data_IF_546347007850
#
_entry.id   IF_546347007850
#
_cell.length_a   1.000
_cell.length_b   1.000
_cell.length_c   1.000
_cell.angle_alpha   90.00
_cell.angle_beta   90.00
_cell.angle_gamma   90.00
#
_symmetry.space_group_name_H-M   'P 1'
#
loop_
_entity.id
_entity.type
_entity.pdbx_description
1 polymer ?
#
# COMPACT_ATOMS: atom_id res chain seq x y z
N UNK A 1 29.36 9.22 -27.66
CA UNK A 1 28.03 8.44 -27.66
C UNK A 1 26.90 9.26 -27.18
N UNK A 2 25.91 9.47 -28.01
CA UNK A 2 24.73 10.06 -27.79
C UNK A 2 24.18 10.32 -26.76
N UNK A 3 24.37 10.43 -25.40
CA UNK A 3 23.16 9.86 -24.03
C UNK A 3 22.14 10.22 -24.34
N UNK A 4 21.16 9.97 -24.09
CA UNK A 4 19.57 10.10 -24.29
C UNK A 4 19.45 10.33 -23.13
N UNK A 5 18.45 11.47 -22.79
CA UNK A 5 17.90 11.99 -21.40
C UNK A 5 16.93 10.71 -21.28
N UNK A 6 17.14 10.74 -19.84
CA UNK A 6 16.53 9.86 -19.12
C UNK A 6 15.75 10.87 -17.90
N UNK A 7 14.57 10.75 -17.73
CA UNK A 7 13.69 11.69 -16.81
C UNK A 7 13.03 10.77 -15.87
N UNK A 8 13.44 10.91 -14.36
CA UNK A 8 12.94 10.49 -13.30
C UNK A 8 11.61 11.48 -12.57
N UNK A 9 10.84 11.07 -12.04
CA UNK A 9 10.02 11.50 -11.75
C UNK A 9 10.36 11.20 -10.17
N UNK A 10 10.64 12.07 -9.31
CA UNK A 10 10.90 11.98 -7.65
C UNK A 10 10.21 12.52 -6.64
N UNK A 11 10.02 12.63 -5.48
CA UNK A 11 9.55 13.31 -4.11
C UNK A 11 10.58 13.74 -3.84
N UNK A 12 12.25 13.88 -4.12
CA UNK A 12 13.01 14.41 -3.62
C UNK A 12 13.10 16.21 -3.49
N UNK A 13 13.10 16.79 -3.07
CA UNK A 13 12.86 18.59 -3.01
C UNK A 13 14.22 19.13 -3.39
N UNK A 14 15.52 18.28 -3.45
CA UNK A 14 16.75 18.68 -3.74
C UNK A 14 17.55 17.43 -4.51
N UNK A 15 18.14 17.87 -5.23
CA UNK A 15 19.01 16.63 -6.03
C UNK A 15 19.92 15.78 -5.13
N UNK A 16 20.48 16.21 -3.99
CA UNK A 16 21.45 15.42 -2.91
C UNK A 16 20.43 14.40 -2.29
N UNK A 17 19.27 14.56 -2.45
CA UNK A 17 18.21 13.98 -2.36
C UNK A 17 17.50 12.29 -2.72
N UNK A 18 18.09 12.80 -4.33
CA UNK A 18 17.21 11.75 -5.01
C UNK A 18 18.18 10.15 -4.59
N UNK A 19 17.28 9.03 -4.88
CA UNK A 19 18.30 7.82 -4.53
C UNK A 19 19.12 7.48 -5.09
N UNK A 20 19.09 7.77 -6.41
CA UNK A 20 20.67 8.07 -7.57
C UNK A 20 21.86 8.84 -6.95
N UNK A 21 21.60 9.65 -5.65
CA UNK A 21 22.81 10.38 -5.30
C UNK A 21 23.03 9.88 -4.19
N UNK A 22 22.14 9.79 -2.86
CA UNK A 22 22.13 9.84 -1.55
C UNK A 22 22.78 8.12 -1.43
N UNK A 23 21.83 7.10 -2.29
CA UNK A 23 22.36 5.42 -2.40
C UNK A 23 21.62 5.37 -0.87
N UNK A 24 20.31 6.09 -0.62
CA UNK A 24 19.78 5.50 0.60
C UNK A 24 18.40 5.31 0.41
N UNK A 25 17.90 4.24 0.53
CA UNK A 25 16.48 3.87 0.59
C UNK A 25 15.99 4.13 1.75
N UNK A 26 15.44 5.30 1.98
CA UNK A 26 13.77 5.56 2.68
C UNK A 26 12.74 5.30 2.42
N UNK A 27 12.17 5.12 2.91
CA UNK A 27 10.62 5.17 2.21
C UNK A 27 10.21 6.44 1.94
N UNK A 28 9.46 6.29 1.02
CA UNK A 28 8.37 7.76 0.78
C UNK A 28 6.83 7.66 1.11
N UNK A 29 6.87 6.48 1.15
CA UNK A 29 5.13 5.79 1.70
C UNK A 29 5.70 4.51 2.58
N UNK A 30 3.77 4.08 2.89
CA UNK A 30 3.95 2.94 3.03
C UNK A 30 2.66 2.23 2.24
N UNK A 31 2.35 1.42 2.37
CA UNK A 31 0.84 0.21 1.80
C UNK A 31 0.58 -0.68 2.88
N UNK A 32 -0.98 -1.01 3.07
CA UNK A 32 -1.25 -1.39 4.59
C UNK A 32 -1.35 -2.61 4.10
N UNK A 33 -0.92 -3.87 4.16
CA UNK A 33 -1.71 -5.25 4.31
C UNK A 33 -2.84 -4.93 5.23
N UNK A 34 -3.99 -4.81 5.25
CA UNK A 34 -4.44 -4.85 6.20
C UNK A 34 -5.72 -6.56 6.30
N UNK A 35 -5.75 -7.51 7.29
CA UNK A 35 -6.55 -8.28 7.27
C UNK A 35 -7.65 -8.28 8.55
N UNK A 36 -8.84 -8.03 7.84
CA UNK A 36 -10.17 -7.97 8.44
C UNK A 36 -10.92 -9.23 9.04
N UNK A 37 -11.26 -8.77 10.11
CA UNK A 37 -12.27 -9.53 11.17
C UNK A 37 -11.90 -10.41 11.46
N UNK A 38 -12.32 -11.40 12.42
CA UNK A 38 -12.46 -12.42 13.50
C UNK A 38 -11.87 -13.55 12.63
N UNK A 39 -12.26 -13.57 11.53
CA UNK A 39 -12.41 -14.95 10.81
C UNK A 39 -11.19 -14.68 9.95
N UNK A 40 -10.74 -13.48 9.87
CA UNK A 40 -8.65 -12.89 8.81
C UNK A 40 -9.44 -13.87 7.70
N UNK A 41 -10.95 -13.43 7.30
CA UNK A 41 -10.85 -14.30 5.93
C UNK A 41 -11.57 -13.07 5.10
N UNK A 42 -10.84 -11.56 5.36
CA UNK A 42 -11.03 -10.35 4.07
C UNK A 42 -9.83 -9.60 4.61
N UNK A 43 -9.78 -8.80 3.38
CA UNK A 43 -8.35 -8.00 3.17
C UNK A 43 -9.23 -6.69 2.89
N UNK A 44 -8.51 -5.32 3.68
CA UNK A 44 -8.99 -4.03 3.65
C UNK A 44 -8.26 -3.50 1.98
N UNK A 45 -9.31 -3.12 1.16
CA UNK A 45 -9.05 -2.65 0.33
C UNK A 45 -9.58 -1.08 -0.17
N UNK A 46 -9.16 0.00 -1.21
CA UNK A 46 -9.72 1.36 -1.23
C UNK A 46 -9.80 1.16 -2.93
N UNK A 47 -10.97 1.64 -3.25
CA UNK A 47 -10.90 2.15 -4.84
C UNK A 47 -10.97 3.03 -5.03
N UNK A 48 -9.95 3.74 -5.44
CA UNK A 48 -9.68 5.10 -5.60
C UNK A 48 -9.90 5.93 -6.87
N UNK A 49 -10.08 7.34 -7.12
CA UNK A 49 -9.82 7.76 -8.80
C UNK A 49 -8.27 8.06 -8.47
N UNK A 50 -7.79 7.86 -9.95
CA UNK A 50 -6.26 8.25 -9.96
C UNK A 50 -6.29 8.83 -11.42
N UNK A 51 -5.99 10.42 -11.26
CA UNK A 51 -5.89 10.97 -12.59
C UNK A 51 -5.20 10.93 -13.72
N UNK A 52 -3.70 9.51 -13.44
CA UNK A 52 -3.26 9.12 -14.89
C UNK A 52 -4.15 8.19 -15.14
N UNK A 53 -4.80 7.60 -14.78
CA UNK A 53 -5.58 6.44 -15.55
C UNK A 53 -7.41 7.04 -16.10
N UNK A 54 -7.42 8.93 -15.06
CA UNK A 54 -8.77 9.44 -15.24
C UNK A 54 -10.04 8.05 -15.11
N UNK A 55 -9.99 7.16 -13.95
CA UNK A 55 -10.77 6.07 -13.92
C UNK A 55 -10.29 5.50 -12.40
N UNK A 56 -11.19 4.43 -11.69
CA UNK A 56 -10.59 4.62 -10.47
C UNK A 56 -9.99 2.83 -10.34
N UNK A 57 -9.03 2.58 -9.07
CA UNK A 57 -8.04 1.60 -9.06
C UNK A 57 -8.41 0.98 -7.69
N UNK A 58 -8.55 -0.46 -7.92
CA UNK A 58 -8.29 -1.11 -6.54
C UNK A 58 -6.57 -1.30 -6.04
N UNK A 59 -6.54 -0.68 -4.97
CA UNK A 59 -5.54 -0.90 -4.56
C UNK A 59 -5.61 -1.02 -2.69
N UNK A 60 -4.18 -1.06 -2.31
CA UNK A 60 -3.78 -1.46 -0.44
C UNK A 60 -4.21 -0.06 -0.09
N UNK A 61 -5.07 0.14 1.12
CA UNK A 61 -4.64 1.70 1.86
C UNK A 61 -3.41 1.99 1.74
N UNK A 62 -2.66 3.09 1.33
CA UNK A 62 -1.12 3.17 1.24
C UNK A 62 -1.17 5.25 1.72
N UNK A 63 -0.32 5.57 1.87
CA UNK A 63 0.36 6.47 2.44
C UNK A 63 1.83 7.10 2.88
N UNK A 64 1.76 9.09 2.66
CA UNK A 64 3.08 9.18 2.92
C UNK A 64 3.84 9.03 4.57
N UNK A 65 4.98 8.49 4.55
CA UNK A 65 5.41 8.58 5.77
C UNK A 65 6.27 10.35 6.09
N UNK A 66 5.52 10.42 6.98
CA UNK A 66 6.13 12.57 7.99
C UNK A 66 7.26 12.00 8.03
N UNK A 67 7.90 13.45 8.66
CA UNK A 67 8.71 13.59 8.96
C UNK A 67 8.45 13.05 10.49
N UNK A 68 9.92 12.44 11.07
CA UNK A 68 10.17 12.17 12.39
C UNK A 68 8.90 10.75 12.93
N UNK A 69 7.73 10.34 11.90
CA UNK A 69 7.26 9.23 11.80
C UNK A 69 7.88 8.10 11.41
N UNK A 70 7.49 7.13 12.15
CA UNK A 70 7.82 5.77 11.43
C UNK A 70 6.86 4.80 10.60
N UNK A 71 7.26 3.78 9.83
CA UNK A 71 6.39 3.22 9.05
C UNK A 71 5.06 2.26 9.40
N UNK A 72 5.13 1.90 10.88
CA UNK A 72 4.06 1.45 11.54
C UNK A 72 3.09 2.74 12.19
N UNK A 73 3.59 3.50 12.77
CA UNK A 73 2.59 4.74 12.82
C UNK A 73 1.97 5.92 11.41
N UNK A 74 2.58 5.87 10.44
CA UNK A 74 1.93 6.58 9.37
C UNK A 74 0.91 4.94 9.06
N UNK A 75 1.45 3.50 8.73
CA UNK A 75 0.25 2.56 8.84
C UNK A 75 -0.69 2.88 9.59
N UNK A 76 -0.73 2.90 10.67
CA UNK A 76 -1.91 3.15 11.81
C UNK A 76 -2.85 4.74 11.45
N UNK A 77 -2.39 5.61 10.99
CA UNK A 77 -2.46 6.91 10.71
C UNK A 77 -3.27 6.90 9.07
N UNK A 78 -2.43 6.54 8.22
CA UNK A 78 -3.26 6.17 7.08
C UNK A 78 -4.33 4.91 7.03
N UNK A 79 -4.51 3.89 7.25
CA UNK A 79 -5.69 3.19 8.04
C UNK A 79 -6.43 3.90 8.40
N UNK A 80 -6.57 5.04 9.35
CA UNK A 80 -7.46 5.15 10.27
C UNK A 80 -8.54 6.42 9.24
N UNK A 81 -7.77 7.49 8.68
CA UNK A 81 -7.57 8.31 7.67
C UNK A 81 -8.45 8.15 6.30
N UNK A 82 -8.04 6.85 5.40
CA UNK A 82 -8.83 6.47 4.35
C UNK A 82 -10.09 6.08 4.81
N UNK A 83 -9.97 4.87 5.97
CA UNK A 83 -11.18 3.74 5.91
C UNK A 83 -11.80 3.71 7.58
N UNK A 84 -11.04 4.52 8.37
CA UNK A 84 -11.91 4.88 9.93
C UNK A 84 -11.74 3.47 10.51
N UNK A 85 -10.58 2.28 9.90
CA UNK A 85 -10.62 1.59 10.86
C UNK A 85 -9.73 1.40 11.98
N UNK A 86 -9.30 0.38 12.95
CA UNK A 86 -8.59 0.59 13.72
C UNK A 86 -7.52 -0.44 13.58
N UNK A 87 -5.87 0.05 12.96
CA UNK A 87 -5.44 -0.99 12.53
C UNK A 87 -4.02 -1.28 13.85
N UNK A 88 -3.92 -3.14 13.96
CA UNK A 88 -2.78 -3.28 14.97
C UNK A 88 -1.66 -3.78 13.84
N UNK A 89 -0.43 -3.35 13.43
CA UNK A 89 0.52 -3.58 12.74
C UNK A 89 1.24 -5.06 13.33
N UNK A 90 1.64 -5.88 12.92
CA UNK A 90 2.48 -7.53 13.36
C UNK A 90 3.88 -6.91 12.94
N UNK A 91 5.35 -7.60 13.55
CA UNK A 91 6.26 -7.26 12.97
C UNK A 91 6.65 -8.68 12.01
N UNK A 92 7.11 -7.49 10.71
CA UNK A 92 7.37 -8.81 9.58
C UNK A 92 8.49 -9.00 9.11
N UNK A 93 9.73 -8.24 9.68
CA UNK A 93 10.79 -8.18 9.91
C UNK A 93 11.13 -7.52 8.27
N UNK A 94 12.09 -8.44 7.27
CA UNK A 94 12.62 -8.35 6.22
C UNK A 94 11.64 -7.71 5.33
N UNK A 95 10.31 -8.18 5.53
CA UNK A 95 9.10 -8.25 4.30
C UNK A 95 8.52 -6.53 4.43
N UNK A 96 8.66 -5.77 5.53
CA UNK A 96 8.21 -4.77 5.86
C UNK A 96 9.50 -3.27 5.15
N UNK A 97 10.24 -3.88 4.56
CA UNK A 97 11.45 -2.70 4.15
C UNK A 97 10.79 -2.11 3.27
N UNK A 98 11.26 -1.01 2.99
CA UNK A 98 10.79 -0.38 1.36
C UNK A 98 11.61 -1.35 0.51
N UNK A 99 10.42 -1.53 -0.49
CA UNK A 99 10.83 -1.63 -2.00
C UNK A 99 10.56 -0.68 -3.12
N UNK A 100 11.30 -0.60 -4.15
CA UNK A 100 10.82 0.69 -5.19
C UNK A 100 9.06 0.10 -5.73
N UNK A 101 8.90 1.19 -5.84
CA UNK A 101 7.05 0.97 -6.92
C UNK A 101 7.84 0.16 -8.13
N UNK A 102 8.25 1.96 -9.13
CA UNK A 102 8.05 1.74 -10.29
C UNK A 102 9.39 1.97 -11.05
N UNK A 103 10.18 1.55 -10.64
CA UNK A 103 12.13 1.93 -10.59
C UNK A 103 12.36 2.60 -12.06
N UNK A 104 11.72 1.82 -12.95
CA UNK A 104 12.07 2.37 -14.51
C UNK A 104 11.35 3.77 -15.02
N UNK A 105 10.51 4.44 -13.78
CA UNK A 105 9.84 6.16 -13.86
C UNK A 105 10.07 7.11 -12.61
N UNK A 106 10.40 6.09 -11.63
CA UNK A 106 10.50 6.82 -10.21
C UNK A 106 11.51 6.43 -9.49
N UNK A 107 12.37 7.11 -8.44
CA UNK A 107 12.72 6.59 -7.35
C UNK A 107 12.48 6.21 -6.11
N UNK A 108 10.75 6.31 -6.75
CA UNK A 108 9.54 5.79 -5.10
C UNK A 108 10.48 4.52 -4.53
N UNK A 109 10.18 4.52 -3.36
CA UNK A 109 9.89 3.24 -2.35
C UNK A 109 8.77 3.04 -1.30
N UNK A 110 8.32 2.17 -1.19
CA UNK A 110 7.58 2.14 0.11
C UNK A 110 7.60 0.95 1.04
N UNK A 111 7.65 1.33 2.64
CA UNK A 111 7.64 -0.09 3.05
C UNK A 111 5.95 -0.71 3.25
N UNK A 112 5.80 -2.31 3.46
CA UNK A 112 4.90 -2.70 3.65
C UNK A 112 4.49 -3.12 4.96
N UNK A 113 2.95 -2.33 5.61
CA UNK A 113 2.91 -2.43 6.70
C UNK A 113 2.01 -3.86 6.96
N UNK A 114 1.61 -4.59 8.00
CA UNK A 114 0.92 -5.64 7.85
C UNK A 114 0.64 -5.95 8.97
N UNK A 115 -0.49 -6.18 9.59
CA UNK A 115 -1.36 -5.95 10.36
C UNK A 115 -3.20 -6.86 10.13
N UNK A 116 -3.68 -6.47 11.74
CA UNK A 116 -5.32 -6.87 11.43
C UNK A 116 -5.87 -5.59 11.46
N UNK A 117 -6.70 -5.52 10.85
CA UNK A 117 -8.30 -4.68 11.40
C UNK A 117 -8.78 -4.75 11.59
N UNK A 118 -10.45 -4.03 12.74
CA UNK A 118 -11.18 -3.99 12.92
C UNK A 118 -11.75 -2.40 13.52
N UNK A 119 -12.79 -2.86 13.79
CA UNK A 119 -14.36 -1.33 13.37
C UNK A 119 -14.86 -1.52 12.09
N UNK A 120 -15.81 -0.53 12.44
CA UNK A 120 -16.27 -0.32 10.72
C UNK A 120 -16.47 0.58 10.21
N UNK A 121 -16.20 0.20 8.99
CA UNK A 121 -15.21 1.48 7.85
C UNK A 121 -16.37 2.54 7.77
N UNK A 122 -15.40 3.89 7.40
CA UNK A 122 -15.74 5.21 7.31
C UNK A 122 -15.30 5.80 6.49
N UNK A 123 -15.93 7.14 5.88
CA UNK A 123 -15.31 7.51 4.99
C UNK A 123 -15.07 9.18 5.66
N UNK A 124 -15.55 9.11 6.79
CA UNK A 124 -15.77 10.53 7.42
C UNK A 124 -14.34 11.35 7.92
N UNK A 125 -13.33 10.46 7.78
CA UNK A 125 -11.61 11.09 7.76
C UNK A 125 -10.63 11.16 6.95
N UNK A 126 -11.87 11.02 5.49
CA UNK A 126 -10.35 11.05 4.25
C UNK A 126 -10.83 12.85 3.94
N UNK A 127 -9.36 13.19 3.42
CA UNK A 127 -9.57 14.08 3.00
C UNK A 127 -10.33 14.49 1.78
N UNK A 128 -10.58 15.93 1.71
CA UNK A 128 -11.73 16.69 1.17
C UNK A 128 -11.05 16.26 -0.73
N UNK A 129 -9.70 16.13 -1.08
CA UNK A 129 -9.24 15.98 -2.29
C UNK A 129 -8.94 14.48 -2.65
N UNK A 130 -9.86 13.86 -2.05
CA UNK A 130 -9.95 12.06 -1.90
C UNK A 130 -10.96 11.60 -2.27
N UNK A 131 -11.33 10.80 -3.42
CA UNK A 131 -12.57 10.10 -3.81
C UNK A 131 -12.09 8.20 -3.58
N UNK A 132 -12.08 7.98 -2.29
CA UNK A 132 -11.71 6.93 -1.63
C UNK A 132 -13.06 5.68 -1.53
N UNK A 133 -13.26 4.78 -2.00
CA UNK A 133 -14.35 4.00 -1.49
C UNK A 133 -13.58 2.73 -0.36
N UNK A 134 -13.72 2.47 0.51
CA UNK A 134 -13.68 1.17 1.44
C UNK A 134 -14.41 0.22 1.20
N UNK A 135 -13.62 -1.07 0.75
CA UNK A 135 -13.59 -2.45 0.21
C UNK A 135 -13.33 -3.49 1.02
N UNK A 136 -13.97 -4.11 1.71
CA UNK A 136 -13.69 -5.40 2.73
C UNK A 136 -13.69 -6.90 1.49
N UNK A 137 -12.87 -7.28 1.28
CA UNK A 137 -12.81 -7.95 0.37
C UNK A 137 -12.37 -9.58 0.57
N UNK A 138 -13.27 -10.32 0.27
CA UNK A 138 -12.92 -11.74 0.68
C UNK A 138 -12.27 -12.40 -0.42
N UNK A 139 -11.52 -14.11 -0.96
CA UNK A 139 -11.06 -14.42 -1.43
C UNK A 139 -12.23 -14.38 -2.94
N UNK A 140 -13.39 -14.50 -3.36
CA UNK A 140 -14.36 -14.83 -3.81
C UNK A 140 -14.20 -13.23 -5.22
N UNK A 141 -14.62 -12.11 -4.31
CA UNK A 141 -14.09 -10.77 -4.59
C UNK A 141 -13.06 -10.40 -4.84
N UNK A 142 -11.86 -10.87 -4.33
CA UNK A 142 -10.38 -10.54 -4.81
C UNK A 142 -10.14 -11.09 -6.14
N UNK A 143 -11.01 -12.10 -6.30
CA UNK A 143 -10.92 -12.83 -7.68
C UNK A 143 -11.47 -12.12 -8.91
N UNK A 144 -12.91 -11.46 -8.75
CA UNK A 144 -13.57 -10.88 -9.06
C UNK A 144 -12.81 -9.30 -9.48
N UNK A 145 -12.15 -8.88 -8.34
CA UNK A 145 -11.59 -7.74 -8.51
C UNK A 145 -10.72 -8.17 -9.91
N UNK A 146 -9.24 -8.66 -9.56
CA UNK A 146 -8.06 -9.49 -10.50
C UNK A 146 -8.97 -9.42 -12.12
N UNK A 147 -10.19 -9.71 -12.23
CA UNK A 147 -10.23 -10.13 -13.45
C UNK A 147 -11.39 -9.38 -14.40
N UNK A 148 -11.98 -8.05 -13.52
CA UNK A 148 -12.78 -7.37 -13.95
C UNK A 148 -12.26 -5.79 -13.96
N UNK A 149 -11.77 -5.58 -12.89
CA UNK A 149 -11.35 -3.97 -12.47
C UNK A 149 -9.78 -3.59 -12.58
N UNK A 150 -9.61 -2.42 -12.79
CA UNK A 150 -7.94 -1.63 -12.82
C UNK A 150 -7.52 -1.78 -11.16
N UNK A 151 -6.50 -2.39 -11.18
CA UNK A 151 -5.82 -3.00 -10.09
C UNK A 151 -4.33 -2.71 -10.14
N UNK A 152 -3.89 -1.58 -9.12
CA UNK A 152 -2.42 -1.43 -9.43
C UNK A 152 -2.05 -2.55 -9.04
N UNK A 153 -0.60 -2.99 -9.27
CA UNK A 153 0.17 -4.08 -9.68
C UNK A 153 0.90 -4.48 -8.38
N UNK A 154 0.99 -3.60 -7.46
CA UNK A 154 0.75 -3.76 -5.91
C UNK A 154 -0.03 -5.01 -5.41
N UNK A 155 -1.01 -4.64 -5.32
CA UNK A 155 -2.19 -4.97 -5.09
C UNK A 155 -2.69 -6.23 -5.63
N UNK A 156 -2.49 -5.99 -7.13
CA UNK A 156 -2.93 -7.87 -7.67
C UNK A 156 -2.10 -8.77 -6.96
N UNK A 157 -0.75 -8.57 -7.11
CA UNK A 157 0.45 -9.75 -6.43
C UNK A 157 0.21 -9.87 -5.20
N UNK A 158 -0.78 -9.06 -4.37
CA UNK A 158 -0.42 -9.38 -2.67
C UNK A 158 -1.98 -9.80 -2.67
N UNK A 159 -3.23 -9.87 -3.34
CA UNK A 159 -4.42 -10.39 -3.84
C UNK A 159 -4.24 -11.91 -4.16
N UNK A 160 -3.01 -12.28 -5.28
CA UNK A 160 -3.27 -13.38 -5.92
C UNK A 160 -2.57 -14.17 -4.54
N UNK A 161 -1.68 -13.62 -3.79
CA UNK A 161 -1.33 -14.31 -2.47
C UNK A 161 -2.06 -14.80 -1.49
N UNK A 162 -3.35 -13.73 -1.06
CA UNK A 162 -4.27 -14.05 -0.25
C UNK A 162 -5.29 -14.73 -1.12
N UNK A 163 -5.00 -14.77 -2.16
CA UNK A 163 -6.29 -16.16 -2.58
C UNK A 163 -5.51 -17.14 -2.72
N UNK A 164 -4.03 -17.57 -2.89
CA UNK A 164 -3.70 -18.66 -2.56
C UNK A 164 -3.50 -19.45 -1.35
N UNK A 165 -3.69 -18.54 -0.44
CA UNK A 165 -3.25 -19.43 0.87
C UNK A 165 -4.82 -19.21 1.46
N UNK A 166 -5.18 -20.42 2.48
CA UNK A 166 -6.83 -20.19 2.39
C UNK A 166 -6.44 -20.32 4.34
N UNK A 167 -5.27 -20.23 5.30
CA UNK A 167 -5.24 -19.91 6.48
C UNK A 167 -5.29 -18.52 7.01
N UNK A 168 -4.12 -18.04 7.79
CA UNK A 168 -4.09 -16.58 8.55
C UNK A 168 -2.79 -15.99 7.16
N UNK A 169 -3.83 -14.96 6.50
CA UNK A 169 -2.95 -14.56 5.74
C UNK A 169 -1.63 -13.54 5.81
N UNK A 170 -1.22 -13.71 7.17
CA UNK A 170 -0.24 -13.41 7.95
C UNK A 170 0.90 -14.46 8.37
N UNK A 171 0.64 -15.70 8.33
CA UNK A 171 1.42 -16.52 8.57
C UNK A 171 2.43 -17.31 7.89
N UNK A 172 2.85 -16.46 6.52
CA UNK A 172 4.25 -16.42 5.90
C UNK A 172 4.89 -15.75 6.49
N UNK A 173 4.41 -14.56 7.64
CA UNK A 173 6.00 -13.86 8.03
C UNK A 173 6.53 -14.54 9.31
N UNK A 174 5.61 -15.93 9.66
CA UNK A 174 6.71 -15.96 10.84
C UNK A 174 7.23 -17.59 10.39
N UNK A 175 7.17 -17.61 9.28
CA UNK A 175 8.47 -18.69 8.55
C UNK A 175 9.88 -18.48 8.47
N UNK A 176 10.73 -18.18 9.67
CA UNK A 176 12.10 -17.92 9.26
C UNK A 176 12.90 -19.94 9.92
#
# INVERSE_FOLDING_TARGET
GTSAPYFVASRAKKIEQLKAVSHENKPDGVILFGVYGEKKDRVVLVRQYRYPLGDYVYEFPAGLVESGEDMAAAGIREMYEETGLSFTPVDAGACSRPFFTTIGMTDESCGTVFGYCSGEPTSAHQESSEDIQVILADRAECKRILREENVAIMCAYMLMHFIADEGDPLAFLQKE
#
